data_IF_694895892519
#
_entry.id   IF_694895892519
#
_cell.length_a   1.000
_cell.length_b   1.000
_cell.length_c   1.000
_cell.angle_alpha   90.00
_cell.angle_beta   90.00
_cell.angle_gamma   90.00
#
_symmetry.space_group_name_H-M   'P 1'
#
loop_
_entity.id
_entity.type
_entity.pdbx_description
1 polymer ?
#
# COMPACT_ATOMS: atom_id res chain seq x y z
N UNK A 1 -14.15 -8.00 5.40
CA UNK A 1 -13.12 -8.32 4.57
C UNK A 1 -12.75 -8.08 3.08
N UNK A 2 -10.87 -7.45 2.39
CA UNK A 2 -10.71 -7.41 1.34
C UNK A 2 -10.84 -8.00 0.53
N UNK A 3 -11.23 -8.43 -0.66
CA UNK A 3 -10.89 -9.27 -1.62
C UNK A 3 -9.44 -8.26 -2.24
N UNK A 4 -8.62 -9.25 -3.06
CA UNK A 4 -7.33 -8.73 -3.69
C UNK A 4 -7.84 -7.69 -4.55
N UNK A 5 -8.71 -7.96 -5.38
CA UNK A 5 -9.15 -6.68 -6.11
C UNK A 5 -9.67 -5.07 -5.53
N UNK A 6 -10.51 -5.80 -4.97
CA UNK A 6 -11.23 -4.78 -3.83
C UNK A 6 -9.84 -3.52 -3.17
N UNK A 7 -8.70 -4.39 -2.57
CA UNK A 7 -8.45 -3.73 -1.96
C UNK A 7 -7.64 -2.99 -2.66
N UNK A 8 -6.76 -3.69 -3.70
CA UNK A 8 -5.99 -2.63 -4.48
C UNK A 8 -6.95 -1.56 -5.16
N UNK A 9 -8.06 -1.58 -5.76
CA UNK A 9 -8.44 -0.23 -5.82
C UNK A 9 -8.55 0.78 -5.54
N UNK A 10 -9.46 0.45 -4.34
CA UNK A 10 -9.35 1.27 -2.92
C UNK A 10 -7.92 1.72 -2.82
N UNK A 11 -6.63 1.39 -2.89
CA UNK A 11 -5.32 1.95 -2.55
C UNK A 11 -5.68 2.77 -3.17
N UNK A 12 -5.04 2.25 -4.92
CA UNK A 12 -5.11 2.89 -6.01
C UNK A 12 -5.60 4.73 -6.04
N UNK A 13 -7.29 4.68 -5.22
CA UNK A 13 -8.39 5.79 -5.02
C UNK A 13 -7.61 6.66 -3.96
N UNK A 14 -7.32 5.81 -3.16
CA UNK A 14 -6.75 6.73 -1.72
C UNK A 14 -5.64 6.94 -1.89
N UNK A 15 -4.65 6.42 -2.77
CA UNK A 15 -3.33 7.62 -2.71
C UNK A 15 -3.51 8.41 -4.02
N UNK A 16 -4.64 8.44 -4.73
CA UNK A 16 -5.15 9.33 -5.83
C UNK A 16 -5.48 10.90 -4.92
N UNK A 17 -6.60 10.04 -4.10
CA UNK A 17 -7.07 11.19 -3.30
C UNK A 17 -6.16 11.69 -2.03
N UNK A 18 -4.88 11.53 -1.84
CA UNK A 18 -3.76 11.77 -0.87
C UNK A 18 -2.73 12.76 -2.16
N UNK A 19 -3.16 12.78 -3.14
CA UNK A 19 -2.50 13.38 -4.24
C UNK A 19 -1.12 12.62 -3.86
N UNK A 20 -0.46 11.05 -3.38
CA UNK A 20 0.44 10.62 -3.45
C UNK A 20 1.07 10.02 -5.38
N UNK A 21 2.44 10.53 -5.36
CA UNK A 21 2.56 9.81 -6.43
C UNK A 21 3.31 8.56 -6.43
N UNK A 22 1.77 7.81 -7.48
CA UNK A 22 2.49 6.27 -7.36
C UNK A 22 2.44 5.64 -8.59
N UNK A 23 2.79 4.78 -8.69
CA UNK A 23 2.78 3.89 -10.29
C UNK A 23 2.52 2.68 -9.83
N UNK A 24 1.80 1.88 -11.08
CA UNK A 24 0.86 0.88 -11.10
C UNK A 24 1.30 -0.64 -12.03
N UNK A 25 2.02 -1.63 -11.62
CA UNK A 25 2.80 -2.35 -12.81
C UNK A 25 1.81 -4.03 -12.44
N UNK A 26 1.39 -4.51 -13.02
CA UNK A 26 0.47 -5.67 -12.80
C UNK A 26 -0.07 -5.88 -11.29
N UNK A 27 0.41 -6.81 -10.43
CA UNK A 27 0.08 -6.43 -9.08
C UNK A 27 0.44 -5.75 -8.73
N UNK A 28 1.23 -5.00 -8.76
CA UNK A 28 2.03 -3.92 -7.67
C UNK A 28 1.55 -2.57 -7.57
N UNK A 29 1.61 -2.05 -6.58
CA UNK A 29 1.92 -0.94 -6.45
C UNK A 29 2.90 0.02 -5.90
N UNK A 30 4.02 0.99 -6.87
CA UNK A 30 4.96 1.67 -5.80
C UNK A 30 5.03 3.19 -5.55
N UNK A 31 5.52 3.36 -4.45
CA UNK A 31 5.51 4.64 -4.44
C UNK A 31 6.90 5.26 -3.90
N UNK A 32 6.80 6.73 -3.57
CA UNK A 32 8.68 6.92 -3.43
C UNK A 32 9.36 6.19 -2.29
N UNK A 33 8.48 6.25 -1.27
CA UNK A 33 9.04 4.99 -0.24
C UNK A 33 9.03 3.58 -0.08
N UNK A 34 8.04 2.91 -0.72
CA UNK A 34 7.25 1.87 -0.47
C UNK A 34 6.94 1.22 -1.77
N UNK A 35 6.65 -0.37 -1.68
CA UNK A 35 6.41 -0.58 -2.82
C UNK A 35 4.81 -2.06 -1.76
N UNK A 36 3.78 -2.47 -2.58
CA UNK A 36 3.30 -3.71 -2.42
C UNK A 36 2.93 -4.02 -3.29
N UNK A 37 3.17 -5.79 -3.33
CA UNK A 37 2.74 -6.80 -3.83
C UNK A 37 1.28 -7.31 -3.73
N UNK A 38 0.51 -7.58 -4.62
CA UNK A 38 -0.42 -8.07 -4.29
C UNK A 38 -0.63 -9.45 -4.24
N UNK A 39 -0.19 -10.82 -3.97
CA UNK A 39 0.09 -12.27 -4.25
C UNK A 39 -1.49 -12.89 -4.04
N UNK A 40 -1.74 -14.39 -4.12
CA UNK A 40 -2.75 -14.94 -3.95
C UNK A 40 -3.47 -14.72 -2.90
N UNK A 41 -3.05 -14.93 -1.73
CA UNK A 41 -3.46 -15.08 0.03
C UNK A 41 -2.92 -14.07 0.75
N UNK A 42 -1.75 -12.98 0.14
CA UNK A 42 -1.17 -12.00 0.87
C UNK A 42 -0.63 -10.99 0.33
N UNK A 43 -0.65 -9.87 1.06
CA UNK A 43 0.37 -8.36 0.47
C UNK A 43 1.59 -8.27 0.99
N UNK A 44 2.71 -8.47 -0.16
CA UNK A 44 3.98 -7.82 0.52
C UNK A 44 4.53 -6.35 0.77
N UNK A 45 4.44 -6.00 1.56
CA UNK A 45 5.11 -4.87 2.06
C UNK A 45 6.50 -4.87 2.08
N UNK A 46 6.93 -3.91 0.98
CA UNK A 46 8.63 -3.62 0.96
C UNK A 46 8.85 -1.92 1.29
N UNK A 47 9.51 -1.76 1.94
CA UNK A 47 9.89 -0.32 2.59
C UNK A 47 11.46 -0.27 2.18
N UNK A 48 11.78 0.93 2.00
CA UNK A 48 13.01 1.26 1.58
C UNK A 48 13.71 0.88 3.07
N UNK A 49 15.13 0.27 3.41
CA UNK A 49 15.54 0.37 4.46
C UNK A 49 15.13 -0.91 5.97
N UNK A 50 13.97 -1.20 5.30
CA UNK A 50 13.03 -2.28 6.29
C UNK A 50 13.07 -3.68 5.43
N UNK A 51 12.84 -4.60 6.33
CA UNK A 51 12.51 -5.97 6.09
C UNK A 51 11.04 -6.31 5.36
N UNK A 52 11.32 -6.79 4.29
CA UNK A 52 9.72 -7.15 3.62
C UNK A 52 8.72 -7.64 4.90
N UNK A 53 7.46 -7.50 4.51
CA UNK A 53 6.86 -7.87 5.29
C UNK A 53 5.26 -8.43 4.71
N UNK A 54 5.01 -9.88 5.10
CA UNK A 54 4.01 -10.76 4.70
C UNK A 54 2.81 -10.10 5.06
N UNK A 55 1.55 -9.66 4.92
CA UNK A 55 0.28 -9.40 5.51
C UNK A 55 -0.97 -10.02 4.93
N UNK A 56 -0.95 -11.23 5.42
CA UNK A 56 -2.38 -11.72 5.03
C UNK A 56 -3.15 -11.03 5.21
N UNK A 57 -4.11 -11.02 3.73
CA UNK A 57 -5.17 -10.32 3.61
C UNK A 57 -6.53 -9.43 4.63
N UNK A 58 -6.68 -10.78 5.40
CA UNK A 58 -7.60 -10.58 7.03
C UNK A 58 -7.00 -9.50 7.71
N UNK A 59 -5.84 -9.60 7.62
CA UNK A 59 -4.98 -8.63 8.82
C UNK A 59 -4.40 -7.18 8.37
N UNK A 60 -4.73 -6.71 6.67
CA UNK A 60 -4.71 -5.70 6.46
C UNK A 60 -5.56 -4.86 6.54
N UNK A 61 -4.96 -3.49 7.30
CA UNK A 61 -5.88 -2.45 7.47
C UNK A 61 -5.21 -1.64 6.55
N UNK A 62 -6.71 -0.84 6.18
CA UNK A 62 -6.12 0.31 4.68
C UNK A 62 -5.36 1.18 5.07
N UNK A 63 -5.92 1.94 6.28
CA UNK A 63 -5.40 3.30 6.64
C UNK A 63 -3.71 2.71 7.32
N UNK A 64 -3.21 1.93 7.84
CA UNK A 64 -2.11 1.32 7.84
C UNK A 64 -1.21 1.03 6.42
N UNK A 65 -1.62 0.75 5.38
CA UNK A 65 -1.00 0.05 4.45
C UNK A 65 -0.77 1.55 3.42
N UNK A 66 -1.70 2.97 3.69
CA UNK A 66 -1.55 3.85 3.45
C UNK A 66 -0.58 4.62 3.64
N UNK A 67 -0.18 4.80 5.18
CA UNK A 67 0.67 5.33 6.38
C UNK A 67 1.75 4.82 5.59
N UNK A 68 2.04 3.61 5.23
CA UNK A 68 3.27 3.35 5.20
C UNK A 68 3.59 3.47 3.28
N UNK A 69 2.31 3.69 2.32
CA UNK A 69 2.95 4.24 1.44
C UNK A 69 2.84 6.01 1.01
N UNK A 70 2.25 6.27 2.14
CA UNK A 70 2.47 7.77 2.06
C UNK A 70 4.11 8.44 2.18
N UNK A 71 4.33 9.43 1.69
CA UNK A 71 5.07 10.42 2.08
C UNK A 71 5.27 10.56 3.77
N UNK A 72 6.41 10.03 4.69
CA UNK A 72 6.16 10.77 6.20
C UNK A 72 6.42 12.03 6.40
N UNK A 73 5.68 12.89 6.14
CA UNK A 73 5.57 14.50 6.73
C UNK A 73 4.45 15.07 5.71
N UNK A 74 3.33 15.99 6.51
CA UNK A 74 3.27 16.49 7.86
C UNK A 74 1.92 16.23 7.73
N UNK A 75 1.31 15.58 9.33
CA UNK A 75 0.89 16.08 10.01
C UNK A 75 0.50 17.33 10.67
N UNK A 76 1.14 18.25 10.01
CA UNK A 76 1.04 19.94 11.32
C UNK A 76 -0.35 20.10 11.06
N UNK A 77 -0.92 19.99 12.29
CA UNK A 77 -1.98 20.86 12.92
C UNK A 77 -3.46 20.79 11.77
#
# INVERSE_FOLDING_TARGET
>A
MYDKRMLKLLLCERLALAQVPFSRHGNQIRTARASVEFQEHSLVLVKTGKAERHLPYHKVRLSQLLLNLQPQGEFSA
#
